data_IF_467353640061
#
_entry.id   IF_467353640061
#
_cell.length_a   1.000
_cell.length_b   1.000
_cell.length_c   1.000
_cell.angle_alpha   90.00
_cell.angle_beta   90.00
_cell.angle_gamma   90.00
#
_symmetry.space_group_name_H-M   'P 1'
#
loop_
_entity.id
_entity.type
_entity.pdbx_description
1 polymer ?
#
# COMPACT_ATOMS: atom_id res chain seq x y z
N UNK A 1 14.97 -1.85 -17.01
CA UNK A 1 15.44 -2.95 -16.84
C UNK A 1 15.82 -2.89 -15.72
N UNK A 2 15.87 -2.29 -14.51
CA UNK A 2 16.26 -2.62 -13.07
C UNK A 2 15.02 -3.38 -11.72
N UNK A 3 13.95 -2.90 -12.60
CA UNK A 3 12.51 -3.18 -11.84
C UNK A 3 11.87 -4.35 -12.32
N UNK A 4 12.40 -5.18 -13.62
CA UNK A 4 11.65 -6.65 -14.28
C UNK A 4 11.69 -7.47 -13.08
N UNK A 5 12.87 -7.82 -12.34
CA UNK A 5 12.88 -8.77 -11.30
C UNK A 5 12.40 -8.33 -9.91
N UNK A 6 11.73 -7.34 -9.86
CA UNK A 6 11.07 -7.05 -8.38
C UNK A 6 9.63 -7.49 -8.80
N UNK A 7 8.82 -7.17 -10.12
CA UNK A 7 7.67 -7.48 -10.54
C UNK A 7 6.76 -8.89 -9.97
N UNK A 8 5.52 -8.71 -9.21
CA UNK A 8 5.46 -9.98 -8.81
C UNK A 8 4.04 -10.08 -9.62
N UNK A 9 3.45 -11.35 -10.21
CA UNK A 9 2.19 -11.67 -10.98
C UNK A 9 0.90 -10.75 -9.77
N UNK A 10 -0.07 -10.59 -10.30
CA UNK A 10 -1.15 -9.82 -9.79
C UNK A 10 -1.92 -11.04 -8.96
N UNK A 11 -2.18 -12.66 -9.45
CA UNK A 11 -2.65 -13.11 -8.66
C UNK A 11 -1.56 -13.23 -7.26
N UNK A 12 -0.37 -13.83 -8.16
CA UNK A 12 0.39 -14.07 -6.70
C UNK A 12 0.47 -12.73 -5.65
N UNK A 13 0.36 -11.41 -5.85
CA UNK A 13 0.05 -10.67 -4.69
C UNK A 13 -1.32 -10.85 -4.43
N UNK A 14 -2.70 -10.99 -5.25
CA UNK A 14 -3.79 -11.70 -4.55
C UNK A 14 -3.96 -12.65 -3.03
N UNK A 15 -3.05 -13.22 -3.56
CA UNK A 15 -3.17 -14.59 -2.54
C UNK A 15 -2.48 -14.56 -1.48
N UNK A 16 -0.94 -13.61 -1.28
CA UNK A 16 -0.63 -12.81 -0.51
C UNK A 16 -1.65 -11.50 0.19
N UNK A 17 -2.55 -11.23 0.03
CA UNK A 17 -3.13 -10.65 0.88
C UNK A 17 -4.16 -11.01 1.42
N UNK A 18 -5.13 -12.38 0.73
CA UNK A 18 -5.79 -13.15 0.83
C UNK A 18 -5.67 -14.23 2.37
N UNK A 19 -4.23 -14.39 1.95
CA UNK A 19 -3.68 -15.95 2.89
C UNK A 19 -2.29 -15.23 3.21
N UNK A 20 -2.05 -14.08 3.88
CA UNK A 20 -0.79 -13.34 4.58
C UNK A 20 0.09 -14.37 4.86
N UNK A 21 1.46 -14.08 4.70
CA UNK A 21 2.61 -15.15 5.26
C UNK A 21 3.45 -14.24 6.45
N UNK A 22 3.48 -14.99 7.71
CA UNK A 22 4.01 -13.85 8.63
C UNK A 22 4.77 -12.91 8.66
N UNK A 23 5.52 -13.12 7.08
CA UNK A 23 6.51 -11.84 7.01
C UNK A 23 6.14 -11.26 6.28
N UNK A 24 5.08 -10.87 5.87
CA UNK A 24 4.01 -10.29 4.81
C UNK A 24 3.12 -9.43 5.97
N UNK A 25 2.95 -10.27 7.31
CA UNK A 25 1.79 -9.25 8.00
C UNK A 25 2.41 -8.40 8.52
N UNK A 26 3.70 -8.81 9.13
CA UNK A 26 4.70 -8.27 9.88
C UNK A 26 4.77 -6.91 8.94
N UNK A 27 4.99 -7.22 7.84
CA UNK A 27 5.58 -6.09 7.32
C UNK A 27 4.42 -4.79 6.85
N UNK A 28 2.89 -5.51 6.62
CA UNK A 28 2.18 -4.72 6.56
C UNK A 28 1.55 -4.13 8.15
N UNK A 29 2.05 -4.75 9.47
CA UNK A 29 1.83 -4.19 10.67
C UNK A 29 2.80 -3.25 10.92
N UNK A 30 4.04 -2.86 10.46
CA UNK A 30 5.09 -2.53 10.54
C UNK A 30 5.03 -0.76 9.50
N UNK A 31 3.92 -0.90 8.71
CA UNK A 31 3.27 0.32 7.86
C UNK A 31 2.58 0.87 8.29
N UNK A 32 1.30 -0.05 8.65
CA UNK A 32 -0.08 0.88 9.08
C UNK A 32 0.15 0.14 10.69
N UNK A 33 1.11 -0.11 11.22
CA UNK A 33 0.67 -0.20 12.75
C UNK A 33 -0.05 -1.51 13.10
N UNK A 34 -0.58 -2.20 14.87
CA UNK A 34 -0.65 -2.93 15.18
C UNK A 34 -1.96 -3.39 15.11
N UNK A 35 -2.86 -2.72 14.90
CA UNK A 35 -4.41 -2.69 14.62
C UNK A 35 -5.23 -3.70 13.49
N UNK A 36 -5.28 -4.57 14.27
CA UNK A 36 -6.49 -5.97 13.74
C UNK A 36 -7.53 -5.38 12.59
N UNK A 37 -7.89 -4.50 13.05
CA UNK A 37 -8.90 -4.01 12.29
C UNK A 37 -8.29 -3.01 11.28
N UNK A 38 -7.47 -2.19 11.12
CA UNK A 38 -7.17 -1.76 10.07
C UNK A 38 -6.38 -2.70 9.08
N UNK A 39 -5.67 -3.62 9.59
CA UNK A 39 -4.94 -4.47 8.39
C UNK A 39 -6.11 -5.19 8.17
N UNK A 40 -6.74 -5.46 8.41
CA UNK A 40 -7.88 -6.18 7.91
C UNK A 40 -8.90 -5.43 6.57
N UNK A 41 -9.13 -4.20 7.20
CA UNK A 41 -9.04 -3.44 5.92
C UNK A 41 -8.43 -2.80 4.82
N UNK A 42 -7.17 -2.60 5.61
CA UNK A 42 -5.73 -2.69 4.00
C UNK A 42 -5.81 -3.79 3.52
N UNK A 43 -6.08 -5.27 3.58
CA UNK A 43 -5.67 -6.31 3.05
C UNK A 43 -7.16 -6.53 2.07
N UNK A 44 -8.06 -6.19 2.69
CA UNK A 44 -9.60 -6.06 1.77
C UNK A 44 -9.38 -5.12 0.77
N UNK A 45 -9.07 -3.91 0.76
CA UNK A 45 -8.53 -2.78 -0.15
C UNK A 45 -7.54 -2.92 -1.32
N UNK A 46 -6.48 -3.73 -1.06
CA UNK A 46 -5.04 -4.48 -1.60
C UNK A 46 -5.82 -5.05 -2.45
N UNK A 47 -6.80 -6.33 -1.91
CA UNK A 47 -7.16 -7.06 -2.74
C UNK A 47 -8.18 -7.09 -3.76
N UNK A 48 -9.04 -5.83 -3.75
CA UNK A 48 -10.24 -5.15 -4.31
C UNK A 48 -9.41 -4.71 -5.22
N UNK A 49 -8.04 -3.88 -5.58
CA UNK A 49 -7.69 -3.04 -6.49
C UNK A 49 -6.93 -4.29 -7.65
N UNK A 50 -6.17 -4.96 -6.63
CA UNK A 50 -5.79 -6.45 -7.74
C UNK A 50 -6.40 -7.23 -8.48
N UNK A 51 -8.05 -7.65 -7.78
CA UNK A 51 -8.67 -7.66 -8.45
C UNK A 51 -9.32 -7.18 -9.69
N UNK A 52 -9.55 -6.00 -9.53
CA UNK A 52 -9.82 -5.01 -10.45
C UNK A 52 -9.12 -4.76 -11.14
N UNK A 53 -7.65 -4.60 -10.92
CA UNK A 53 -6.34 -4.70 -12.70
C UNK A 53 -6.73 -5.59 -13.11
N UNK A 54 -6.91 -7.25 -12.85
CA UNK A 54 -7.11 -8.21 -13.44
C UNK A 54 -8.11 -8.24 -14.01
N UNK A 55 -9.15 -7.89 -14.02
CA UNK A 55 -10.46 -7.52 -14.57
C UNK A 55 -10.03 -7.05 -15.84
N UNK A 56 -9.57 -5.64 -15.94
CA UNK A 56 -9.32 -4.54 -16.78
C UNK A 56 -7.69 -4.88 -17.72
N UNK A 57 -7.21 -5.42 -16.99
CA UNK A 57 -5.50 -5.61 -18.25
C UNK A 57 -4.82 -7.04 -17.94
N UNK A 58 -6.01 -7.90 -17.31
CA UNK A 58 -5.58 -9.03 -17.29
C UNK A 58 -4.56 -9.76 -16.24
N UNK A 59 -3.79 -10.98 -16.11
CA UNK A 59 -2.67 -11.23 -15.28
C UNK A 59 -1.56 -10.58 -15.84
N UNK A 60 -0.83 -9.86 -14.97
CA UNK A 60 0.12 -9.21 -15.67
C UNK A 60 1.20 -9.09 -13.82
N UNK A 61 3.07 -9.05 -14.31
CA UNK A 61 3.45 -8.43 -13.46
C UNK A 61 3.56 -7.30 -12.84
N UNK A 62 3.21 -6.70 -11.59
CA UNK A 62 2.80 -5.52 -11.40
C UNK A 62 3.66 -5.02 -9.59
N UNK A 63 3.70 -4.18 -9.45
CA UNK A 63 4.42 -3.16 -8.02
C UNK A 63 3.32 -2.47 -7.58
N UNK A 64 3.50 -2.56 -6.09
CA UNK A 64 2.50 -1.81 -5.15
C UNK A 64 3.15 -0.76 -4.94
N UNK A 65 3.04 0.44 -5.05
CA UNK A 65 3.88 1.35 -4.55
C UNK A 65 2.23 2.71 -3.92
N UNK A 66 2.83 2.77 -2.23
CA UNK A 66 1.97 3.78 -1.43
C UNK A 66 2.72 5.09 -1.17
N UNK A 67 1.99 5.81 -1.82
CA UNK A 67 2.28 7.15 -1.03
C UNK A 67 1.51 7.74 -0.74
N UNK A 68 1.25 7.94 1.02
CA UNK A 68 0.89 8.33 2.04
C UNK A 68 0.39 9.82 1.64
N UNK A 69 -0.45 10.30 1.94
CA UNK A 69 -0.66 11.81 2.15
C UNK A 69 -0.88 12.14 3.54
N UNK A 70 -0.39 13.63 3.86
CA UNK A 70 -0.67 13.65 4.58
C UNK A 70 -1.39 14.40 5.12
N UNK A 71 -1.42 15.28 6.75
CA UNK A 71 -2.81 16.03 7.54
C UNK A 71 -1.33 17.22 8.15
N UNK A 72 -1.91 18.55 7.42
CA UNK A 72 -1.68 19.81 8.43
C UNK A 72 -2.47 19.55 9.70
N UNK A 73 -1.49 19.46 11.10
CA UNK A 73 -2.22 20.21 12.04
C UNK A 73 -2.31 21.19 12.63
N UNK A 74 -1.26 22.18 12.35
CA UNK A 74 -0.99 23.88 12.88
C UNK A 74 -0.06 24.02 11.31
N UNK A 75 -0.05 25.41 11.36
CA UNK A 75 1.04 25.91 10.60
C UNK A 75 0.59 25.93 8.98
N UNK A 76 -0.82 26.25 8.79
CA UNK A 76 -1.46 26.77 7.76
C UNK A 76 -1.05 27.64 6.91
N UNK A 77 -0.65 27.52 5.83
CA UNK A 77 -0.11 29.30 5.11
C UNK A 77 0.94 29.52 5.66
N UNK A 78 1.69 29.17 5.69
CA UNK A 78 3.27 29.58 6.36
C UNK A 78 4.54 28.78 6.25
N UNK A 79 4.26 27.66 5.05
CA UNK A 79 5.23 26.85 4.28
C UNK A 79 6.05 27.94 3.46
N UNK A 80 5.63 29.09 2.95
CA UNK A 80 6.11 29.98 1.92
C UNK A 80 6.93 31.17 2.87
N UNK A 81 6.82 31.29 4.08
CA UNK A 81 6.94 32.46 4.89
C UNK A 81 7.89 31.82 6.05
N UNK A 82 8.54 30.73 5.83
CA UNK A 82 9.99 30.73 6.78
C UNK A 82 9.31 29.99 8.06
N UNK A 83 8.37 29.82 8.07
CA UNK A 83 7.21 29.05 9.23
C UNK A 83 7.78 27.80 9.40
N UNK A 84 7.44 26.97 10.67
CA UNK A 84 7.62 25.69 11.11
C UNK A 84 6.16 24.80 10.82
N UNK A 85 6.36 23.69 9.56
CA UNK A 85 5.03 22.96 9.54
C UNK A 85 5.13 21.79 10.19
N UNK A 86 4.22 20.74 10.61
CA UNK A 86 4.42 19.66 10.74
C UNK A 86 4.36 18.26 9.86
#
# INVERSE_FOLDING_TARGET
MILENKLKKTTTWLEEFKHPSPSFQQRLSSIYGGSSFLLGERRKSFSRLLARSVALFGERGVLLLRIPGRVNLMGVHIEHRGGYVN
#
